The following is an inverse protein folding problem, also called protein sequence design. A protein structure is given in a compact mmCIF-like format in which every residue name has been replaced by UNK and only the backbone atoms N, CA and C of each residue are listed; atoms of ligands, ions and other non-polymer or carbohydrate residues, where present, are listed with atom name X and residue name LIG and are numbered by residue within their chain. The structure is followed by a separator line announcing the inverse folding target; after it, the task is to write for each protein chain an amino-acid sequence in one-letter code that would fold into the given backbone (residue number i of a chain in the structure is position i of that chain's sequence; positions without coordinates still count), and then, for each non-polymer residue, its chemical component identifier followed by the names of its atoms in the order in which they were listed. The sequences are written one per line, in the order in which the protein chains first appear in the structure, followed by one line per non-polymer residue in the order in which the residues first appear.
data_IF_763506908909
#
_entry.id   IF_763506908909
#
_cell.length_a   1.000
_cell.length_b   1.000
_cell.length_c   1.000
_cell.angle_alpha   90.00
_cell.angle_beta   90.00
_cell.angle_gamma   90.00
#
_symmetry.space_group_name_H-M   'P 1'
#
loop_
_entity.id
_entity.type
_entity.pdbx_description
1 polymer ?
#
# COMPACT_ATOMS: atom_id res chain seq x y z
N UNK A 1 23.16 29.23 -36.04
CA UNK A 1 23.15 29.44 -34.35
C UNK A 1 21.70 28.59 -34.24
N UNK A 2 21.95 27.14 -33.57
CA UNK A 2 21.46 26.19 -33.15
C UNK A 2 20.51 26.74 -31.85
N UNK A 3 19.03 26.74 -32.10
CA UNK A 3 18.30 26.97 -31.12
C UNK A 3 18.55 25.80 -30.06
N UNK A 4 19.13 25.85 -28.91
CA UNK A 4 19.24 25.19 -27.86
C UNK A 4 17.54 25.03 -26.73
N UNK A 5 17.21 23.89 -27.40
CA UNK A 5 15.63 23.93 -26.71
C UNK A 5 16.08 23.43 -25.29
N UNK A 6 16.45 24.08 -23.91
CA UNK A 6 16.67 23.28 -22.88
C UNK A 6 15.00 22.96 -22.69
N UNK A 7 15.12 21.55 -22.32
CA UNK A 7 14.01 20.91 -22.02
C UNK A 7 14.03 20.86 -20.50
N UNK A 8 12.88 21.81 -19.98
CA UNK A 8 12.96 22.48 -18.46
C UNK A 8 12.02 21.20 -17.99
N UNK A 9 12.41 20.43 -17.42
CA UNK A 9 11.62 19.34 -16.38
C UNK A 9 12.28 18.11 -16.27
N UNK A 10 13.23 18.01 -15.01
CA UNK A 10 12.73 17.06 -13.94
C UNK A 10 12.94 17.31 -12.82
N UNK A 11 13.25 18.49 -11.97
CA UNK A 11 13.30 18.88 -10.90
C UNK A 11 11.99 18.94 -9.99
N UNK A 12 12.01 19.94 -10.42
CA UNK A 12 10.21 20.68 -9.92
C UNK A 12 9.42 19.36 -8.76
N UNK A 13 9.26 18.27 -10.05
CA UNK A 13 8.25 16.93 -9.56
C UNK A 13 9.24 16.25 -7.95
N UNK A 14 9.99 16.18 -8.22
CA UNK A 14 10.13 15.69 -6.93
C UNK A 14 10.74 16.35 -5.33
N UNK A 15 11.15 17.29 -5.88
CA UNK A 15 10.95 18.74 -4.82
C UNK A 15 9.52 18.69 -4.44
N UNK A 16 8.22 19.06 -5.32
CA UNK A 16 7.09 18.89 -4.86
C UNK A 16 6.75 17.83 -4.13
N UNK A 17 6.77 16.93 -4.54
CA UNK A 17 6.82 15.01 -3.69
C UNK A 17 6.91 15.19 -2.33
N UNK A 18 8.54 15.65 -2.72
CA UNK A 18 9.25 15.31 -1.35
C UNK A 18 8.52 16.58 -0.21
N UNK A 19 8.40 18.01 -0.60
CA UNK A 19 7.69 19.11 0.38
C UNK A 19 5.72 18.07 0.90
N UNK A 20 5.12 17.87 -0.44
CA UNK A 20 4.09 17.01 0.12
C UNK A 20 4.46 16.00 1.17
N UNK A 21 5.59 14.82 0.80
CA UNK A 21 5.35 14.06 2.07
C UNK A 21 5.83 14.97 3.54
N UNK A 22 6.93 15.98 3.52
CA UNK A 22 6.94 16.95 4.83
C UNK A 22 5.80 17.54 5.09
N UNK A 23 4.60 17.67 4.14
CA UNK A 23 3.41 18.73 4.63
C UNK A 23 2.36 17.41 5.13
N UNK A 24 2.69 16.14 4.46
CA UNK A 24 1.81 15.36 5.67
C UNK A 24 2.16 14.82 6.56
N UNK A 25 3.53 14.42 7.05
CA UNK A 25 3.80 14.55 8.30
C UNK A 25 3.89 15.72 8.97
N UNK A 26 3.84 16.68 8.75
CA UNK A 26 3.63 17.90 9.62
C UNK A 26 2.03 18.06 10.29
N UNK A 27 1.12 17.43 9.21
CA UNK A 27 -0.09 17.37 9.67
C UNK A 27 -0.71 16.54 10.62
N UNK A 28 0.05 15.31 9.93
CA UNK A 28 0.02 13.79 11.25
C UNK A 28 0.56 14.18 12.70
N UNK A 29 1.61 14.64 12.64
CA UNK A 29 1.91 15.55 14.11
C UNK A 29 1.14 15.85 14.82
N UNK A 30 0.36 16.83 14.13
CA UNK A 30 -0.12 17.90 14.55
C UNK A 30 -1.64 17.15 14.55
N UNK A 31 -2.03 15.44 14.46
CA UNK A 31 -3.47 14.94 14.43
C UNK A 31 -4.34 15.58 13.21
N UNK A 32 -4.19 16.01 12.36
CA UNK A 32 -4.45 16.35 11.48
C UNK A 32 -4.53 15.44 9.95
N UNK A 33 -5.25 13.77 10.58
CA UNK A 33 -4.93 13.14 9.18
C UNK A 33 -6.13 13.38 8.07
N UNK A 34 -6.75 13.89 8.45
CA UNK A 34 -7.08 14.12 6.86
C UNK A 34 -6.71 15.27 5.99
N UNK A 35 -6.18 16.13 6.65
CA UNK A 35 -5.23 16.60 5.85
C UNK A 35 -3.57 16.14 5.24
N UNK A 36 -3.16 15.35 6.32
CA UNK A 36 -2.15 14.14 6.16
C UNK A 36 -2.38 13.30 4.88
N UNK A 37 -3.73 12.83 4.65
CA UNK A 37 -4.16 11.67 3.79
C UNK A 37 -4.22 12.82 2.17
N UNK A 38 -4.84 14.20 2.37
CA UNK A 38 -5.01 14.44 1.63
C UNK A 38 -3.51 14.73 0.52
N UNK A 39 -2.82 15.17 1.10
CA UNK A 39 -1.27 15.23 1.11
C UNK A 39 -0.58 13.95 -0.10
N UNK A 40 -0.77 13.02 0.59
CA UNK A 40 -0.16 11.56 0.21
C UNK A 40 -1.16 11.55 -0.92
N UNK A 41 -2.94 11.54 -1.05
CA UNK A 41 -3.29 11.20 -2.25
C UNK A 41 -2.54 12.65 -3.42
N UNK A 42 -2.50 13.32 -2.95
CA UNK A 42 -2.00 14.30 -4.32
C UNK A 42 -0.50 13.75 -4.82
N UNK A 43 0.37 12.79 -3.30
CA UNK A 43 1.36 12.22 -3.98
C UNK A 43 1.34 10.98 -4.84
N UNK A 44 0.52 10.12 -4.60
CA UNK A 44 -0.12 9.19 -5.70
C UNK A 44 -0.18 9.48 -6.96
N UNK A 45 -0.81 10.54 -6.81
CA UNK A 45 -1.91 11.29 -8.49
C UNK A 45 -0.31 11.65 -8.93
N UNK A 46 0.72 12.11 -8.58
CA UNK A 46 1.87 12.53 -9.25
C UNK A 46 2.82 11.57 -9.79
N UNK A 47 2.85 10.66 -8.99
CA UNK A 47 3.87 9.56 -8.96
C UNK A 47 3.69 8.42 -9.39
N UNK A 48 2.22 7.90 -9.73
CA UNK A 48 2.37 7.06 -10.18
C UNK A 48 2.84 6.22 -11.46
N UNK A 49 2.90 6.91 -12.33
CA UNK A 49 3.89 6.60 -13.74
C UNK A 49 5.10 7.04 -13.99
N UNK A 50 5.61 7.98 -13.36
CA UNK A 50 6.84 8.75 -13.16
C UNK A 50 7.68 8.18 -12.23
N UNK A 51 7.24 8.24 -11.21
CA UNK A 51 8.33 7.88 -9.76
C UNK A 51 7.93 6.69 -8.77
N UNK A 52 7.51 6.01 -9.79
CA UNK A 52 6.52 4.67 -8.52
C UNK A 52 6.63 4.11 -7.51
N UNK A 53 8.56 4.41 -6.94
CA UNK A 53 8.80 4.15 -5.69
C UNK A 53 8.24 5.23 -4.22
N UNK A 54 8.16 6.58 -4.96
CA UNK A 54 7.40 7.33 -4.27
C UNK A 54 6.07 6.77 -4.21
N UNK A 55 5.29 6.17 -5.09
CA UNK A 55 3.86 6.06 -5.26
C UNK A 55 4.23 4.32 -3.98
N UNK A 56 4.88 3.83 -4.14
CA UNK A 56 4.87 2.81 -3.40
C UNK A 56 4.89 3.15 -1.76
N UNK A 57 5.77 4.24 -1.84
CA UNK A 57 5.83 4.91 0.12
C UNK A 57 5.23 5.68 0.24
N UNK A 58 4.37 6.11 -0.23
CA UNK A 58 2.34 6.63 -0.01
C UNK A 58 2.09 6.06 0.00
N UNK A 59 1.69 5.03 -0.57
CA UNK A 59 0.89 3.87 -0.46
C UNK A 59 0.66 3.64 1.16
N UNK A 60 1.91 3.12 1.53
CA UNK A 60 2.79 2.72 2.76
C UNK A 60 2.22 3.38 4.04
N UNK A 61 2.75 4.78 3.46
CA UNK A 61 2.32 6.07 4.47
C UNK A 61 0.83 6.57 4.83
N UNK A 62 -0.34 6.00 3.43
CA UNK A 62 -1.37 6.26 3.86
C UNK A 62 -1.73 5.06 4.72
N UNK A 63 -1.42 3.66 4.51
CA UNK A 63 -1.59 2.55 5.07
C UNK A 63 -1.64 2.97 7.23
N UNK A 64 -0.16 3.35 7.10
CA UNK A 64 -0.32 4.00 8.62
C UNK A 64 -1.41 4.71 9.48
N UNK A 65 -1.61 5.54 8.61
CA UNK A 65 -2.70 7.07 9.08
C UNK A 65 -4.03 6.09 8.80
N UNK A 66 -4.33 4.99 8.26
CA UNK A 66 -5.92 4.49 8.24
C UNK A 66 -5.80 2.98 9.34
N UNK A 67 -4.71 2.64 9.63
CA UNK A 67 -4.27 2.41 11.32
C UNK A 67 -4.25 2.77 12.34
N UNK A 68 -4.03 4.49 12.31
CA UNK A 68 -4.35 5.15 13.16
C UNK A 68 -5.66 5.59 13.12
N UNK A 69 -6.23 5.48 12.25
CA UNK A 69 -8.01 5.87 12.34
C UNK A 69 -8.87 4.70 12.40
N UNK A 70 -8.25 3.36 12.98
CA UNK A 70 -8.88 2.11 12.90
C UNK A 70 -9.55 1.65 11.58
N UNK A 71 -9.04 1.85 10.72
CA UNK A 71 -9.52 1.78 9.30
C UNK A 71 -8.49 0.43 8.77
N UNK A 72 -8.72 -0.76 9.54
CA UNK A 72 -7.78 -1.73 9.11
C UNK A 72 -8.26 -2.08 7.51
N UNK A 73 -9.17 -2.26 6.79
CA UNK A 73 -9.09 -2.51 5.22
C UNK A 73 -8.63 -1.42 4.98
N UNK A 74 -9.09 -0.06 5.06
CA UNK A 74 -8.06 1.20 4.61
C UNK A 74 -6.55 0.60 4.08
N UNK A 75 -6.40 0.45 5.05
CA UNK A 75 -4.62 -0.29 5.31
C UNK A 75 -4.27 -1.52 4.17
N UNK A 76 -5.15 -2.34 4.36
CA UNK A 76 -4.87 -3.45 3.57
C UNK A 76 -4.87 -3.16 2.08
N UNK A 77 -5.80 -2.12 2.11
CA UNK A 77 -6.23 -1.87 0.43
C UNK A 77 -4.69 -1.04 0.28
N UNK A 78 -4.41 -0.01 0.81
CA UNK A 78 -3.46 0.89 0.26
C UNK A 78 -2.01 -0.50 -0.21
N UNK A 79 -1.58 -1.19 1.42
CA UNK A 79 -0.56 -1.58 0.96
C UNK A 79 -0.84 -2.53 0.15
N UNK A 80 -1.70 -3.10 -0.16
CA UNK A 80 -2.23 -3.97 -1.64
C UNK A 80 -2.07 -3.81 -3.09
N UNK A 81 -2.77 -2.41 -2.77
CA UNK A 81 -2.42 -1.33 -3.80
C UNK A 81 -0.95 -0.93 -4.11
N UNK A 82 -0.04 -0.69 -3.15
CA UNK A 82 1.64 -0.36 -3.25
C UNK A 82 2.08 -2.36 -3.77
N UNK A 83 1.99 -2.86 -3.44
CA UNK A 83 2.26 -4.16 -3.90
C UNK A 83 2.24 -3.93 -5.92
N UNK A 84 1.17 -3.92 -5.86
CA UNK A 84 0.66 -4.13 -7.12
C UNK A 84 1.35 -3.00 -7.87
N UNK A 85 1.33 -2.31 -7.95
CA UNK A 85 2.48 -1.15 -8.66
C UNK A 85 3.45 -1.23 -8.43
N UNK A 86 4.40 -2.19 -7.60
CA UNK A 86 5.61 -2.17 -7.17
C UNK A 86 6.58 -2.12 -8.16
N UNK A 87 7.73 -1.59 -8.93
CA UNK A 87 8.32 -1.68 -10.44
C UNK A 87 9.58 -2.14 -10.16
N UNK A 88 9.25 -3.53 -9.46
CA UNK A 88 10.94 -4.08 -9.04
C UNK A 88 10.36 -5.09 -7.92
N UNK A 89 11.50 -6.50 -8.31
CA UNK A 89 10.81 -7.84 -7.25
C UNK A 89 11.05 -7.16 -5.78
N UNK A 90 12.16 -6.05 -5.86
CA UNK A 90 12.52 -6.32 -4.32
C UNK A 90 11.59 -5.09 -3.51
N UNK A 91 10.94 -4.25 -3.98
CA UNK A 91 9.88 -3.35 -3.62
C UNK A 91 8.72 -4.39 -3.41
N UNK A 92 8.24 -5.44 -4.18
CA UNK A 92 7.07 -6.19 -4.23
C UNK A 92 6.96 -7.28 -2.92
N UNK A 93 8.53 -7.81 -2.50
CA UNK A 93 8.72 -8.15 -1.64
C UNK A 93 8.77 -7.70 0.03
N UNK A 94 9.30 -6.19 -0.43
CA UNK A 94 9.30 -5.26 0.94
C UNK A 94 7.95 -5.32 0.87
N UNK A 95 6.79 -4.78 0.00
CA UNK A 95 5.39 -4.57 0.20
C UNK A 95 4.79 -6.18 1.11
N UNK A 96 5.09 -6.94 0.98
CA UNK A 96 4.47 -8.40 1.24
C UNK A 96 5.05 -8.28 3.06
N UNK A 97 5.95 -7.90 3.38
CA UNK A 97 6.76 -7.47 4.65
C UNK A 97 5.74 -6.71 5.24
N UNK A 98 5.58 -5.37 5.00
CA UNK A 98 4.96 -4.34 5.43
C UNK A 98 3.86 -4.72 5.56
N UNK A 99 2.83 -5.81 4.66
CA UNK A 99 1.60 -5.90 4.68
C UNK A 99 1.94 -6.81 6.03
N UNK A 100 2.86 -7.63 6.09
CA UNK A 100 2.61 -8.78 7.11
C UNK A 100 2.60 -8.25 8.15
N UNK A 101 3.38 -7.13 8.94
CA UNK A 101 3.40 -6.23 9.82
C UNK A 101 2.01 -5.65 10.35
N UNK A 102 1.14 -5.51 9.08
CA UNK A 102 0.06 -4.31 9.23
C UNK A 102 -0.80 -5.20 9.44
N UNK A 103 -0.93 -6.70 8.97
CA UNK A 103 -1.69 -8.12 9.37
C UNK A 103 -1.60 -7.97 10.68
N UNK A 104 -0.23 -8.45 11.13
CA UNK A 104 -0.08 -8.67 12.65
C UNK A 104 -0.53 -7.69 13.37
N UNK A 105 -0.74 -6.65 13.31
CA UNK A 105 -1.26 -5.33 14.10
C UNK A 105 -2.95 -5.46 14.09
N UNK A 106 -3.65 -5.80 13.02
CA UNK A 106 -5.07 -6.23 12.67
C UNK A 106 -5.20 -7.69 13.66
N UNK A 107 -4.42 -8.42 13.56
CA UNK A 107 -4.91 -9.79 14.47
C UNK A 107 -4.63 -9.57 15.85
N UNK A 108 -3.46 -8.30 16.42
CA UNK A 108 -3.48 -8.46 18.03
C UNK A 108 -5.15 -7.49 18.60
N UNK A 109 -5.57 -6.99 17.79
CA UNK A 109 -6.53 -5.72 17.47
C UNK A 109 -7.66 -6.87 17.55
N UNK A 110 -7.84 -7.95 16.94
CA UNK A 110 -8.73 -8.72 16.80
C UNK A 110 -9.87 -8.39 15.91
N UNK A 111 -9.35 -7.71 15.00
CA UNK A 111 -10.34 -6.87 13.87
C UNK A 111 -10.23 -7.73 12.25
N UNK A 112 -9.58 -9.13 12.23
CA UNK A 112 -9.67 -9.92 11.31
C UNK A 112 -10.92 -9.83 9.97
N UNK A 113 -11.63 -9.90 10.93
CA UNK A 113 -13.17 -9.96 10.34
C UNK A 113 -13.50 -8.84 9.13
N UNK A 114 -13.12 -7.27 9.59
CA UNK A 114 -13.13 -6.21 9.38
C UNK A 114 -12.74 -6.57 7.68
N UNK A 115 -11.61 -7.41 7.34
CA UNK A 115 -10.99 -7.71 6.18
C UNK A 115 -12.13 -8.33 5.03
N UNK A 116 -12.79 -8.69 5.36
CA UNK A 116 -13.65 -10.18 4.71
C UNK A 116 -14.80 -9.07 4.31
N UNK A 117 -14.96 -7.67 4.46
CA UNK A 117 -15.80 -6.61 3.85
C UNK A 117 -15.58 -5.57 2.67
N UNK A 118 -16.56 -5.59 1.68
CA UNK A 118 -16.06 -4.39 0.99
C UNK A 118 -14.57 -4.74 0.22
N UNK A 119 -14.25 -5.39 -0.22
CA UNK A 119 -13.12 -5.73 -1.19
C UNK A 119 -12.83 -6.07 -2.59
N UNK A 120 -14.45 -5.29 -2.85
CA UNK A 120 -14.24 -5.33 -4.55
C UNK A 120 -13.66 -4.36 -5.25
N UNK A 121 -13.31 -3.25 -4.65
CA UNK A 121 -12.43 -2.26 -5.43
C UNK A 121 -11.06 -2.98 -5.51
N UNK A 122 -10.86 -4.07 -4.63
CA UNK A 122 -9.50 -4.84 -5.07
C UNK A 122 -9.67 -5.93 -5.77
N UNK A 123 -10.59 -6.63 -5.29
CA UNK A 123 -10.92 -7.70 -6.78
C UNK A 123 -10.58 -7.21 -8.04
N UNK A 124 -11.05 -5.84 -8.88
CA UNK A 124 -11.37 -5.50 -9.86
C UNK A 124 -9.99 -4.83 -10.24
N UNK A 125 -9.27 -4.46 -9.42
CA UNK A 125 -7.23 -3.93 -9.02
C UNK A 125 -6.55 -5.20 -9.85
N UNK A 126 -6.69 -6.32 -8.86
CA UNK A 126 -5.97 -7.31 -9.20
C UNK A 126 -6.21 -8.66 -10.17
N UNK A 127 -7.20 -7.91 -10.46
CA UNK A 127 -7.85 -9.18 -11.48
C UNK A 127 -7.31 -9.87 -12.58
N UNK A 128 -6.95 -9.09 -13.17
CA UNK A 128 -5.23 -9.32 -13.89
C UNK A 128 -4.20 -9.89 -13.60
N UNK A 129 -3.93 -9.71 -12.62
CA UNK A 129 -3.10 -10.23 -12.04
C UNK A 129 -3.24 -11.34 -10.80
N UNK A 130 -2.85 -12.63 -11.49
CA UNK A 130 -3.49 -14.10 -10.96
C UNK A 130 -2.76 -14.39 -9.77
N UNK A 131 -1.55 -14.04 -9.52
CA UNK A 131 -0.45 -14.06 -8.26
C UNK A 131 -1.50 -13.25 -7.04
N UNK A 132 -1.74 -12.36 -6.89
CA UNK A 132 -1.87 -10.91 -6.03
C UNK A 132 -3.63 -11.48 -5.96
N UNK A 133 -4.52 -12.02 -7.02
CA UNK A 133 -5.96 -12.08 -6.84
C UNK A 133 -5.87 -13.27 -5.79
N UNK A 134 -4.93 -14.43 -6.42
CA UNK A 134 -5.02 -15.57 -5.31
C UNK A 134 -4.78 -15.50 -4.03
N UNK A 135 -3.52 -14.45 -3.73
CA UNK A 135 -3.58 -14.17 -2.97
C UNK A 135 -4.63 -13.62 -1.90
N UNK A 136 -5.05 -12.34 -2.64
CA UNK A 136 -6.30 -11.62 -1.88
C UNK A 136 -7.56 -12.54 -1.49
N UNK A 137 -7.60 -14.11 -2.22
CA UNK A 137 -8.79 -14.38 -2.12
C UNK A 137 -7.82 -15.61 -0.57
N UNK A 138 -6.83 -16.10 -0.52
CA UNK A 138 -6.48 -16.65 0.55
C UNK A 138 -6.32 -15.47 2.06
N UNK A 139 -5.81 -14.53 2.13
CA UNK A 139 -6.21 -14.02 3.06
C UNK A 139 -7.60 -13.30 3.57
N UNK A 140 -8.69 -13.21 2.79
CA UNK A 140 -9.32 -13.54 3.27
C UNK A 140 -10.30 -14.44 3.90
N UNK A 141 -9.92 -15.58 3.51
CA UNK A 141 -10.48 -16.84 3.98
C UNK A 141 -9.46 -17.26 5.45
N UNK A 142 -8.36 -16.53 5.05
CA UNK A 142 -7.56 -16.69 6.77
C UNK A 142 -8.16 -15.64 7.77
N UNK A 143 -8.41 -14.41 6.98
CA UNK A 143 -9.50 -13.54 7.66
C UNK A 143 -10.65 -13.86 8.37
N UNK A 144 -11.20 -14.91 7.94
CA UNK A 144 -12.45 -15.76 8.11
C UNK A 144 -12.56 -16.84 9.39
N UNK A 145 -10.98 -17.24 9.18
CA UNK A 145 -10.56 -18.53 10.30
C UNK A 145 -10.67 -19.83 9.36
N UNK A 146 -10.66 -19.59 8.02
CA UNK A 146 -10.74 -21.08 7.29
C UNK A 146 -9.40 -21.45 6.66
N UNK A 147 -9.03 -22.76 6.93
CA UNK A 147 -8.04 -23.21 6.36
C UNK A 147 -7.66 -22.39 5.14
N UNK A 148 -6.44 -22.33 4.78
CA UNK A 148 -5.63 -21.57 3.57
C UNK A 148 -4.34 -23.06 3.45
N UNK A 149 -4.42 -23.78 2.70
CA UNK A 149 -3.60 -24.89 2.09
C UNK A 149 -3.09 -24.49 0.75
N UNK A 150 -2.96 -22.84 0.52
CA UNK A 150 -2.19 -22.81 -0.68
C UNK A 150 -0.64 -22.29 -0.46
N UNK A 151 0.16 -22.28 -1.19
CA UNK A 151 2.15 -21.74 -0.36
C UNK A 151 1.85 -21.23 -1.94
N UNK A 152 2.14 -19.88 -1.87
CA UNK A 152 2.61 -18.98 -2.73
C UNK A 152 4.43 -19.04 -3.45
N UNK A 153 4.78 -18.63 -4.16
CA UNK A 153 6.26 -18.72 -4.66
C UNK A 153 6.99 -18.04 -3.98
N UNK A 154 6.55 -16.89 -3.76
CA UNK A 154 6.95 -15.88 -2.87
C UNK A 154 7.35 -15.93 -1.18
N UNK A 155 7.97 -15.90 -0.77
CA UNK A 155 8.32 -16.12 0.44
C UNK A 155 7.70 -15.63 1.47
N UNK A 156 7.67 -14.12 1.08
CA UNK A 156 7.22 -12.93 1.95
C UNK A 156 5.28 -12.72 2.02
N UNK A 157 4.93 -13.75 0.97
CA UNK A 157 3.55 -14.04 0.83
C UNK A 157 3.16 -14.61 1.64
N UNK A 158 3.85 -15.80 2.26
CA UNK A 158 3.80 -16.47 2.74
C UNK A 158 3.47 -16.58 4.22
N UNK A 159 4.57 -15.72 4.60
CA UNK A 159 4.80 -15.24 6.14
C UNK A 159 3.77 -14.00 6.50
N UNK A 160 3.66 -13.08 5.59
CA UNK A 160 2.23 -12.37 5.05
C UNK A 160 1.26 -12.78 5.80
N UNK A 161 0.61 -13.74 5.03
CA UNK A 161 -0.47 -15.02 5.66
C UNK A 161 -0.32 -15.73 6.84
N UNK A 162 0.36 -16.34 7.27
CA UNK A 162 0.88 -16.70 8.56
C UNK A 162 1.11 -15.19 9.76
N UNK A 163 1.38 -14.22 9.72
CA UNK A 163 1.50 -13.03 10.74
C UNK A 163 0.51 -13.16 10.65
N UNK A 164 -1.32 -13.31 10.08
CA UNK A 164 -2.65 -12.84 10.13
C UNK A 164 -3.00 -13.92 11.43
N UNK A 165 -2.50 -15.28 11.13
CA UNK A 165 -3.06 -16.38 11.78
C UNK A 165 -2.24 -16.66 13.14
N UNK A 166 -0.94 -16.01 13.90
CA UNK A 166 -0.40 -16.51 14.92
C UNK A 166 0.60 -17.29 14.90
#
# INVERSE_FOLDING_TARGET
MRKVVIKYEPLNRKERIARLFREAIEAENQKDLETAKKKLDEILHESMEEEPELYFEACFRLADIFLQEDNYRGAVKCALRAIYNAPNDDLFRLGFKRLGDILTIIRDAGKELELTENMDSLRVLLKEDKLLSKFLEALIKAAKGEEVSVEFPVKEMNEALEALKG
#
